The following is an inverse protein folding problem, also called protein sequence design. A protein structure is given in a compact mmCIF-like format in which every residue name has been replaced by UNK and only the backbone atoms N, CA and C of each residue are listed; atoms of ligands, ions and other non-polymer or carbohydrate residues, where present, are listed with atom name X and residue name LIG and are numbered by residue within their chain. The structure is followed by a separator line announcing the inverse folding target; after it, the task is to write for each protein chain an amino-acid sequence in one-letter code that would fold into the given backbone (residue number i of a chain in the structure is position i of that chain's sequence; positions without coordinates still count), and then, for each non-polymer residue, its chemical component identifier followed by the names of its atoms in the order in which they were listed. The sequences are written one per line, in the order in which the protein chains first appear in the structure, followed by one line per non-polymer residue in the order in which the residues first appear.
data_IF_974949619652
#
_entry.id   IF_974949619652
#
_cell.length_a   1.000
_cell.length_b   1.000
_cell.length_c   1.000
_cell.angle_alpha   90.00
_cell.angle_beta   90.00
_cell.angle_gamma   90.00
#
_symmetry.space_group_name_H-M   'P 1'
#
loop_
_entity.id
_entity.type
_entity.pdbx_description
1 polymer ?
#
# COMPACT_ATOMS: atom_id res chain seq x y z
N UNK A 1 -6.91 40.57 53.99
CA UNK A 1 -6.26 40.43 52.22
C UNK A 1 -5.49 39.59 52.05
N UNK A 2 -6.38 37.98 51.34
CA UNK A 2 -6.87 38.15 50.48
C UNK A 2 -5.39 37.40 49.41
N UNK A 3 -5.24 36.01 48.94
CA UNK A 3 -5.96 34.82 49.07
C UNK A 3 -4.57 34.07 48.45
N UNK A 4 -5.49 33.07 48.77
CA UNK A 4 -4.54 31.60 47.99
C UNK A 4 -4.68 31.41 46.64
N UNK A 5 -3.28 30.79 45.91
CA UNK A 5 -3.27 30.25 44.66
C UNK A 5 -2.11 29.51 44.54
N UNK A 6 -2.57 28.06 44.96
CA UNK A 6 -1.78 27.24 44.31
C UNK A 6 -2.05 27.62 42.50
N UNK A 7 -0.92 27.38 41.79
CA UNK A 7 -0.96 27.05 40.51
C UNK A 7 0.44 25.91 40.03
N UNK A 8 0.17 24.43 40.14
CA UNK A 8 1.19 23.54 39.75
C UNK A 8 1.52 23.66 38.73
N UNK A 9 2.99 23.21 38.31
CA UNK A 9 3.43 23.18 36.64
C UNK A 9 2.88 23.13 35.35
N UNK A 10 2.97 24.02 35.07
CA UNK A 10 2.51 24.19 33.34
C UNK A 10 2.80 23.23 32.40
N UNK A 11 2.45 22.07 32.65
CA UNK A 11 1.98 21.26 31.34
C UNK A 11 2.60 22.14 29.74
N UNK A 12 3.10 21.90 29.54
CA UNK A 12 3.58 22.32 28.24
C UNK A 12 3.21 20.44 27.74
N UNK A 13 1.90 20.80 27.11
CA UNK A 13 1.11 19.61 26.73
C UNK A 13 2.30 19.67 25.31
N UNK A 14 3.69 18.86 24.97
CA UNK A 14 3.86 18.28 24.07
C UNK A 14 2.90 17.40 23.02
N UNK A 15 2.91 18.08 22.50
CA UNK A 15 1.71 18.46 21.15
C UNK A 15 2.66 17.36 20.25
N UNK A 16 2.81 16.20 21.27
CA UNK A 16 3.46 15.35 20.28
C UNK A 16 2.28 14.75 18.99
N UNK A 17 2.47 15.02 18.03
CA UNK A 17 1.46 14.84 16.59
C UNK A 17 2.09 13.46 16.83
N UNK A 18 1.26 12.75 16.99
CA UNK A 18 1.58 10.97 16.86
C UNK A 18 1.66 10.38 15.47
N UNK A 19 2.72 11.01 15.66
CA UNK A 19 2.61 10.56 13.67
C UNK A 19 3.28 9.06 13.42
N UNK A 20 2.44 8.53 13.25
CA UNK A 20 2.05 6.81 13.40
C UNK A 20 2.39 6.82 11.71
N UNK A 21 4.16 6.47 11.54
CA UNK A 21 4.83 5.67 10.87
C UNK A 21 3.82 4.55 9.85
N UNK A 22 3.77 4.42 9.36
CA UNK A 22 3.03 3.43 8.52
C UNK A 22 3.96 1.95 8.42
N UNK A 23 4.01 0.63 8.99
CA UNK A 23 4.84 -0.34 8.90
C UNK A 23 4.48 -1.03 7.84
N UNK A 24 5.66 -0.90 7.11
CA UNK A 24 5.39 -1.35 5.55
C UNK A 24 6.25 -3.38 5.75
N UNK A 25 5.25 -4.08 5.16
CA UNK A 25 5.43 -5.63 5.32
C UNK A 25 5.70 -5.96 3.58
N UNK A 26 6.87 -6.35 3.47
CA UNK A 26 7.28 -6.94 2.11
C UNK A 26 6.71 -8.34 2.17
N UNK A 27 6.20 -9.13 1.30
CA UNK A 27 6.02 -10.42 1.44
C UNK A 27 6.31 -11.20 -0.11
N UNK A 28 7.08 -12.00 -0.44
CA UNK A 28 7.58 -12.06 -1.68
C UNK A 28 7.71 -13.34 -1.66
N UNK A 29 8.38 -13.87 -2.87
CA UNK A 29 7.79 -15.51 -3.38
C UNK A 29 7.30 -15.91 -4.79
N UNK A 30 7.88 -16.96 -5.49
CA UNK A 30 7.31 -17.57 -6.46
C UNK A 30 5.70 -17.11 -7.46
N UNK A 31 5.00 -17.26 -8.27
CA UNK A 31 3.85 -17.60 -8.49
C UNK A 31 2.94 -18.42 -7.96
N UNK A 32 2.01 -18.76 -7.48
CA UNK A 32 1.56 -19.51 -6.65
C UNK A 32 1.77 -19.83 -5.64
N UNK A 33 2.76 -19.45 -4.75
CA UNK A 33 3.80 -19.67 -3.42
C UNK A 33 2.91 -19.29 -2.15
N UNK A 34 1.41 -18.58 -2.93
CA UNK A 34 0.55 -18.69 -1.49
C UNK A 34 0.53 -16.64 -1.04
N UNK A 35 1.21 -16.13 -1.32
CA UNK A 35 1.78 -15.08 -1.17
C UNK A 35 0.45 -14.04 -0.41
N UNK A 36 -0.36 -14.00 -1.86
CA UNK A 36 -1.72 -13.43 -1.65
C UNK A 36 -2.97 -13.92 -0.53
N UNK A 37 -2.80 -15.07 -0.69
CA UNK A 37 -3.77 -16.02 0.61
C UNK A 37 -3.42 -15.78 1.91
N UNK A 38 -1.51 -15.78 1.59
CA UNK A 38 -1.38 -15.38 3.81
C UNK A 38 -1.88 -13.85 3.80
N UNK A 39 -1.37 -13.10 3.25
CA UNK A 39 -1.81 -11.65 3.36
C UNK A 39 -3.39 -11.33 3.27
N UNK A 40 -4.09 -12.22 2.85
CA UNK A 40 -5.65 -12.43 2.94
C UNK A 40 -5.97 -13.26 4.34
N UNK A 41 -5.22 -14.18 4.62
CA UNK A 41 -5.24 -14.75 5.96
C UNK A 41 -5.37 -13.69 7.45
N UNK A 42 -3.75 -12.65 7.09
CA UNK A 42 -3.80 -11.80 7.92
C UNK A 42 -4.77 -10.81 8.25
N UNK A 43 -5.10 -10.54 7.31
CA UNK A 43 -6.22 -9.29 6.92
C UNK A 43 -7.63 -9.72 7.77
N UNK A 44 -8.37 -10.88 7.88
CA UNK A 44 -9.31 -11.88 8.38
C UNK A 44 -8.71 -11.85 9.98
N UNK A 45 -7.73 -12.68 10.26
CA UNK A 45 -7.13 -12.57 11.71
C UNK A 45 -7.08 -11.73 12.35
N UNK A 46 -6.88 -10.07 11.66
CA UNK A 46 -6.72 -9.19 12.12
C UNK A 46 -8.68 -8.48 12.17
N UNK A 47 -9.40 -9.03 11.77
CA UNK A 47 -10.56 -8.61 11.95
C UNK A 47 -10.73 -7.09 10.69
N UNK A 48 -9.89 -7.27 10.07
CA UNK A 48 -9.59 -5.76 8.78
C UNK A 48 -10.80 -6.15 7.69
N UNK A 49 -11.32 -7.03 7.49
CA UNK A 49 -12.32 -7.02 6.35
C UNK A 49 -14.00 -6.58 6.45
N UNK A 50 -14.19 -6.79 7.72
CA UNK A 50 -15.01 -6.10 8.25
C UNK A 50 -15.38 -4.60 8.85
N UNK A 51 -14.11 -3.99 8.62
CA UNK A 51 -13.95 -2.57 8.90
C UNK A 51 -13.87 -1.34 7.52
N UNK A 52 -14.72 -0.43 7.85
CA UNK A 52 -14.67 0.42 6.52
C UNK A 52 -13.49 1.01 6.29
N UNK A 53 -13.34 0.87 4.82
CA UNK A 53 -12.12 0.91 3.74
C UNK A 53 -11.21 2.36 4.29
N UNK A 54 -11.95 3.33 4.82
CA UNK A 54 -11.74 4.48 5.36
C UNK A 54 -10.72 4.38 6.68
N UNK A 55 -11.58 3.48 7.82
CA UNK A 55 -11.13 3.27 8.76
C UNK A 55 -10.42 2.09 9.14
N UNK A 56 -9.75 1.11 8.10
CA UNK A 56 -8.60 -0.04 8.52
C UNK A 56 -7.39 0.64 8.72
N UNK A 57 -6.86 -0.13 9.84
CA UNK A 57 -5.30 0.08 10.36
C UNK A 57 -4.38 -0.88 9.31
N UNK A 58 -4.50 -1.88 8.51
CA UNK A 58 -4.00 -2.48 7.85
C UNK A 58 -4.50 -2.40 6.05
N UNK A 59 -3.77 -2.37 5.23
CA UNK A 59 -3.98 -2.48 3.83
C UNK A 59 -2.93 -3.29 3.58
N UNK A 60 -3.63 -4.41 2.18
CA UNK A 60 -2.87 -5.08 0.93
C UNK A 60 -2.62 -4.37 -0.24
N UNK A 61 -1.25 -3.83 -0.48
CA UNK A 61 -0.49 -3.30 -1.84
C UNK A 61 -0.61 -4.70 -2.56
N UNK A 62 -0.89 -5.50 -4.01
CA UNK A 62 -0.34 -5.98 -4.42
C UNK A 62 0.52 -5.25 -5.62
N UNK A 63 1.84 -6.07 -5.92
CA UNK A 63 3.16 -5.06 -7.34
C UNK A 63 1.89 -5.64 -8.45
N UNK A 64 1.02 -6.23 -8.70
CA UNK A 64 0.11 -6.72 -9.86
C UNK A 64 -0.61 -5.34 -10.49
N UNK A 65 -1.00 -4.80 -9.30
CA UNK A 65 -1.44 -3.56 -9.87
C UNK A 65 -0.71 -2.31 -10.85
N UNK A 66 0.66 -2.63 -10.16
CA UNK A 66 1.66 -2.17 -11.35
C UNK A 66 2.18 -2.07 -12.17
N UNK A 67 1.59 -3.27 -12.68
CA UNK A 67 2.14 -3.88 -14.38
C UNK A 67 1.81 -2.50 -15.10
N UNK A 68 3.03 -2.13 -16.35
CA UNK A 68 2.95 -1.03 -17.14
C UNK A 68 1.94 -1.37 -18.12
N UNK A 69 1.78 -0.21 -18.61
CA UNK A 69 0.34 -0.66 -19.85
C UNK A 69 1.05 -0.35 -21.13
N UNK A 70 1.13 -1.91 -22.02
CA UNK A 70 1.58 -2.20 -22.69
C UNK A 70 1.37 -1.59 -24.17
N UNK A 71 2.59 -0.92 -24.67
CA UNK A 71 2.36 -0.39 -26.03
C UNK A 71 1.25 -1.02 -27.22
N UNK A 72 1.26 -0.92 -27.93
CA UNK A 72 0.28 -2.25 -29.00
C UNK A 72 1.19 -2.68 -29.69
N UNK A 73 2.76 -2.95 -30.05
CA UNK A 73 3.26 -4.45 -30.18
C UNK A 73 3.30 -5.12 -29.24
N UNK A 74 3.83 -4.50 -27.85
CA UNK A 74 4.00 -5.37 -26.86
C UNK A 74 2.36 -6.22 -26.52
N UNK A 75 1.24 -5.71 -26.90
CA UNK A 75 -0.25 -6.10 -26.19
C UNK A 75 0.08 -7.00 -27.80
N UNK A 76 -0.01 -7.33 -29.01
CA UNK A 76 0.34 -8.02 -29.85
C UNK A 76 1.50 -9.16 -29.29
N UNK A 77 2.33 -9.43 -28.49
CA UNK A 77 3.28 -10.24 -28.09
C UNK A 77 2.54 -10.70 -27.05
N UNK A 78 2.11 -10.38 -26.07
CA UNK A 78 1.07 -10.65 -25.06
C UNK A 78 0.00 -11.57 -25.50
N UNK A 79 -0.55 -11.29 -26.39
CA UNK A 79 -1.68 -12.05 -26.88
C UNK A 79 -1.47 -13.40 -27.42
N UNK A 80 -0.04 -13.46 -28.00
CA UNK A 80 0.45 -14.50 -28.18
C UNK A 80 1.16 -15.71 -27.40
N UNK A 81 1.04 -14.79 -25.95
CA UNK A 81 1.78 -15.31 -24.74
C UNK A 81 3.60 -14.83 -25.42
N UNK A 82 3.75 -14.42 -25.93
CA UNK A 82 5.38 -13.69 -26.17
C UNK A 82 5.90 -12.47 -25.25
N UNK A 83 5.40 -12.08 -24.76
CA UNK A 83 5.43 -11.18 -23.70
C UNK A 83 5.68 -11.79 -22.08
N UNK A 84 6.98 -11.33 -21.11
CA UNK A 84 7.30 -11.70 -20.16
C UNK A 84 6.87 -10.73 -18.95
N UNK A 85 5.94 -10.90 -18.49
CA UNK A 85 5.60 -10.44 -17.06
C UNK A 85 5.66 -10.54 -16.05
N UNK A 86 6.57 -11.58 -15.92
CA UNK A 86 7.88 -11.71 -14.89
C UNK A 86 9.16 -11.19 -14.88
N UNK A 87 9.29 -10.26 -15.71
CA UNK A 87 10.62 -9.53 -16.16
C UNK A 87 10.54 -8.08 -15.49
N UNK A 88 11.24 -7.42 -14.68
CA UNK A 88 10.91 -6.56 -13.76
C UNK A 88 10.52 -4.98 -14.38
N UNK A 89 11.18 -4.94 -15.89
CA UNK A 89 10.86 -4.06 -16.95
C UNK A 89 9.48 -3.90 -17.16
N UNK A 90 8.23 -5.28 -16.85
CA UNK A 90 7.02 -5.33 -17.10
C UNK A 90 6.36 -4.31 -15.82
N UNK A 91 6.47 -4.02 -14.91
CA UNK A 91 6.35 -3.57 -13.97
C UNK A 91 6.83 -1.91 -13.61
N UNK A 92 5.61 -0.88 -13.15
CA UNK A 92 6.25 0.60 -13.29
C UNK A 92 6.79 0.42 -11.88
N UNK A 93 8.20 0.43 -11.77
CA UNK A 93 8.92 0.54 -10.23
C UNK A 93 8.80 1.98 -10.05
N UNK A 94 9.01 3.13 -10.83
CA UNK A 94 8.93 4.37 -10.55
C UNK A 94 7.77 4.40 -9.79
N UNK A 95 6.39 3.98 -10.14
CA UNK A 95 5.01 4.32 -9.45
C UNK A 95 5.07 3.62 -8.38
N UNK A 96 5.54 2.62 -8.02
CA UNK A 96 5.49 1.55 -6.93
C UNK A 96 6.66 2.37 -5.91
N UNK A 97 8.45 2.89 -6.67
CA UNK A 97 8.63 3.56 -4.94
C UNK A 97 8.11 4.60 -4.72
N UNK A 98 7.45 5.09 -5.64
CA UNK A 98 6.87 7.09 -5.41
C UNK A 98 5.35 6.81 -4.10
N UNK A 99 4.70 5.75 -4.59
CA UNK A 99 3.45 4.85 -3.85
C UNK A 99 3.90 4.93 -2.68
N UNK A 100 5.01 3.68 -2.73
CA UNK A 100 5.12 3.02 -0.97
C UNK A 100 6.03 4.44 -0.17
N UNK A 101 6.68 5.49 -0.93
CA UNK A 101 6.99 7.16 -0.21
C UNK A 101 5.92 7.63 0.47
N UNK A 102 4.83 7.81 -0.27
CA UNK A 102 3.99 8.74 -0.03
C UNK A 102 2.93 7.84 1.27
N UNK A 103 3.06 6.89 0.79
CA UNK A 103 2.49 6.06 2.54
C UNK A 103 3.13 6.17 3.23
N UNK A 104 4.52 5.98 3.31
CA UNK A 104 5.29 5.89 4.36
C UNK A 104 5.68 7.48 5.17
N UNK A 105 4.96 8.94 4.25
CA UNK A 105 4.66 9.95 4.93
C UNK A 105 3.15 10.27 5.34
N UNK A 106 2.47 8.96 5.13
CA UNK A 106 1.02 8.71 5.54
C UNK A 106 -0.09 9.69 4.74
N UNK A 107 0.87 9.97 3.76
CA UNK A 107 -0.33 10.52 2.73
C UNK A 107 -1.29 9.57 1.82
N UNK A 108 -2.26 9.94 1.39
CA UNK A 108 -3.28 9.71 0.58
C UNK A 108 -2.27 9.18 -0.98
N UNK A 109 -2.53 7.91 -1.24
CA UNK A 109 -2.57 7.20 -2.59
C UNK A 109 -3.70 6.46 -3.42
N UNK A 110 -3.22 6.76 -4.42
CA UNK A 110 -4.64 6.33 -5.30
C UNK A 110 -3.61 4.85 -5.81
N UNK A 111 -3.90 3.52 -6.03
CA UNK A 111 -3.40 2.42 -6.90
C UNK A 111 -3.91 2.59 -8.12
N UNK A 112 -3.64 1.98 -8.76
CA UNK A 112 -3.92 1.28 -9.78
C UNK A 112 -4.49 -0.12 -10.06
N UNK A 113 -5.77 -0.20 -10.82
CA UNK A 113 -6.71 -1.16 -10.78
C UNK A 113 -5.95 -1.78 -12.43
N UNK A 114 -5.29 -2.77 -12.29
CA UNK A 114 -4.74 -3.61 -13.82
C UNK A 114 -5.75 -4.72 -14.23
N UNK A 115 -6.37 -4.60 -15.15
CA UNK A 115 -6.84 -5.50 -15.96
C UNK A 115 -6.14 -6.29 -16.65
N UNK A 116 -5.97 -7.56 -15.90
CA UNK A 116 -5.21 -8.57 -16.81
C UNK A 116 -6.04 -9.30 -18.32
N UNK A 117 -6.99 -9.18 -18.31
CA UNK A 117 -7.91 -9.16 -19.55
C UNK A 117 -7.38 -8.51 -20.47
N UNK A 118 -7.79 -7.22 -20.30
CA UNK A 118 -7.32 -6.18 -21.42
C UNK A 118 -6.16 -5.48 -21.33
N UNK A 119 -4.97 -5.83 -20.62
CA UNK A 119 -3.86 -4.95 -20.28
C UNK A 119 -3.89 -3.80 -20.26
N UNK A 120 -4.89 -3.75 -19.42
CA UNK A 120 -4.59 -2.19 -19.23
C UNK A 120 -4.81 -1.55 -17.59
N UNK A 121 -4.54 0.17 -17.26
CA UNK A 121 -4.91 0.41 -15.96
C UNK A 121 -5.66 1.63 -16.02
#
# INVERSE_FOLDING_TARGET
MAGDSETKPGDQAENESNNKQPFLIGVAGGTASGKSSVCNKIMELLGQNEIDHHQRQVAILSQDSFYRVLTPEQKAKALRGQFNFDHPDAFDNDLIITTLWDIKEGKTVHIPVYDFVSHSR
#
